data_IF_820347704114
#
_entry.id   IF_820347704114
#
_cell.length_a   1.000
_cell.length_b   1.000
_cell.length_c   1.000
_cell.angle_alpha   90.00
_cell.angle_beta   90.00
_cell.angle_gamma   90.00
#
_symmetry.space_group_name_H-M   'P 1'
#
loop_
_entity.id
_entity.type
_entity.pdbx_description
1 polymer ?
#
# COMPACT_ATOMS: atom_id res chain seq x y z
N UNK A 1 19.95 -14.23 -36.42
CA UNK A 1 19.74 -13.21 -37.68
C UNK A 1 20.42 -12.13 -36.82
N UNK A 2 20.95 -11.32 -36.47
CA UNK A 2 21.47 -10.27 -35.80
C UNK A 2 21.03 -8.86 -36.32
N UNK A 3 20.08 -8.26 -34.93
CA UNK A 3 20.17 -6.97 -35.30
C UNK A 3 21.32 -6.08 -35.28
N UNK A 4 21.94 -5.75 -36.03
CA UNK A 4 23.20 -4.56 -35.98
C UNK A 4 22.33 -3.28 -35.59
N UNK A 5 22.30 -3.08 -34.19
CA UNK A 5 22.28 -1.72 -34.04
C UNK A 5 22.94 -0.44 -34.06
N UNK A 6 23.33 0.44 -34.93
CA UNK A 6 24.13 1.31 -35.33
C UNK A 6 24.33 2.55 -34.00
N UNK A 7 25.85 1.89 -33.69
CA UNK A 7 26.23 2.82 -32.36
C UNK A 7 27.04 3.93 -33.25
N UNK A 8 25.64 5.03 -32.15
CA UNK A 8 25.87 6.14 -32.32
C UNK A 8 26.87 6.85 -30.95
N UNK A 9 28.12 7.02 -31.40
CA UNK A 9 28.73 6.99 -30.60
C UNK A 9 28.73 8.52 -29.47
N UNK A 10 28.27 8.37 -28.08
CA UNK A 10 28.58 10.35 -27.62
C UNK A 10 27.19 10.20 -26.12
N UNK A 11 26.29 9.98 -27.03
CA UNK A 11 25.38 10.18 -25.42
C UNK A 11 25.38 8.78 -24.05
N UNK A 12 25.12 9.00 -23.46
CA UNK A 12 25.42 8.25 -22.09
C UNK A 12 23.89 7.82 -22.15
N UNK A 13 23.74 5.82 -22.11
CA UNK A 13 23.17 5.05 -22.38
C UNK A 13 22.43 4.78 -20.80
N UNK A 14 21.25 5.80 -20.83
CA UNK A 14 19.92 6.42 -19.51
C UNK A 14 19.37 4.58 -19.66
N UNK A 15 19.88 4.24 -18.37
CA UNK A 15 18.98 2.52 -18.26
C UNK A 15 17.64 2.79 -16.98
N UNK A 16 16.46 2.88 -17.29
CA UNK A 16 15.74 3.12 -16.15
C UNK A 16 15.93 2.04 -15.02
N UNK A 17 15.98 2.89 -13.60
CA UNK A 17 16.22 2.02 -12.77
C UNK A 17 14.78 2.00 -12.32
N UNK A 18 14.42 0.30 -12.59
CA UNK A 18 13.43 -0.08 -12.67
C UNK A 18 13.19 -2.01 -11.64
N UNK A 19 12.47 -2.14 -10.88
CA UNK A 19 12.67 -3.25 -10.18
C UNK A 19 10.97 -4.49 -11.53
N UNK A 20 11.56 -4.88 -12.34
CA UNK A 20 11.41 -5.76 -13.57
C UNK A 20 11.82 -7.28 -13.05
N UNK A 21 12.14 -7.80 -12.32
CA UNK A 21 11.92 -9.10 -12.01
C UNK A 21 10.51 -9.25 -11.20
N UNK A 22 10.61 -11.09 -11.76
CA UNK A 22 10.01 -11.87 -10.73
C UNK A 22 10.05 -11.94 -9.29
N UNK A 23 9.04 -12.32 -8.63
CA UNK A 23 9.08 -12.37 -7.03
C UNK A 23 10.44 -12.53 -6.06
N UNK A 24 11.08 -13.74 -6.78
CA UNK A 24 12.02 -14.27 -5.90
C UNK A 24 13.29 -13.40 -5.96
N UNK A 25 13.68 -12.88 -6.96
CA UNK A 25 14.48 -11.71 -7.63
C UNK A 25 14.23 -9.95 -7.76
N UNK A 26 13.01 -10.38 -7.17
CA UNK A 26 12.74 -8.79 -6.43
C UNK A 26 12.80 -8.49 -5.54
N UNK A 27 12.93 -9.59 -4.27
CA UNK A 27 13.53 -9.47 -2.52
C UNK A 27 15.06 -9.40 -2.57
N UNK A 28 15.83 -9.91 -3.55
CA UNK A 28 17.11 -9.66 -3.45
C UNK A 28 17.30 -7.85 -4.02
N UNK A 29 16.41 -7.78 -4.80
CA UNK A 29 17.04 -6.20 -5.46
C UNK A 29 16.82 -5.02 -4.18
N UNK A 30 15.30 -5.42 -4.08
CA UNK A 30 14.88 -4.38 -2.65
C UNK A 30 15.70 -4.06 -1.29
N UNK A 31 16.78 -5.64 -1.53
CA UNK A 31 17.54 -4.99 -0.39
C UNK A 31 18.81 -4.52 -0.59
N UNK A 32 18.97 -3.74 -1.97
CA UNK A 32 19.79 -3.19 -2.43
C UNK A 32 19.83 -1.64 -2.46
N UNK A 33 20.35 -0.89 -2.99
CA UNK A 33 20.58 0.85 -3.05
C UNK A 33 19.96 0.63 -4.87
N UNK A 34 19.50 1.88 -4.82
CA UNK A 34 18.74 2.58 -4.33
C UNK A 34 17.39 1.83 -3.67
N UNK A 35 16.62 0.84 -3.56
CA UNK A 35 15.26 0.51 -3.62
C UNK A 35 15.08 0.18 -2.12
N UNK A 36 16.57 -0.44 -1.17
CA UNK A 36 16.74 -0.52 -0.11
C UNK A 36 16.28 1.05 0.75
N UNK A 37 16.96 2.06 0.88
CA UNK A 37 16.67 3.55 0.56
C UNK A 37 15.11 3.56 0.99
N UNK A 38 14.19 3.71 -0.40
CA UNK A 38 13.00 4.08 -0.46
C UNK A 38 11.78 2.70 0.43
N UNK A 39 12.78 2.12 0.84
CA UNK A 39 11.48 0.72 1.67
C UNK A 39 11.91 0.81 2.65
N UNK A 40 13.02 1.43 3.61
CA UNK A 40 13.11 2.37 4.47
C UNK A 40 12.06 3.13 4.44
N UNK A 41 12.13 4.04 3.89
CA UNK A 41 11.69 5.40 3.93
C UNK A 41 9.46 5.17 4.11
N UNK A 42 9.81 4.11 2.81
CA UNK A 42 8.40 4.03 3.44
C UNK A 42 7.86 3.61 4.26
N UNK A 43 8.95 2.40 5.14
CA UNK A 43 8.08 1.75 6.21
C UNK A 43 8.24 2.75 7.76
N UNK A 44 9.03 3.80 7.50
CA UNK A 44 8.90 5.11 8.26
C UNK A 44 7.88 5.49 8.66
N UNK A 45 7.41 5.97 7.14
CA UNK A 45 6.41 6.86 6.80
C UNK A 45 4.47 6.09 7.38
N UNK A 46 4.79 4.88 7.34
CA UNK A 46 3.54 4.23 7.50
C UNK A 46 3.90 4.18 9.05
N UNK A 47 4.78 3.92 9.82
CA UNK A 47 4.66 3.34 11.28
C UNK A 47 4.01 5.26 12.02
N UNK A 48 4.22 6.20 11.15
CA UNK A 48 3.91 7.68 12.05
C UNK A 48 2.68 8.43 11.59
N UNK A 49 2.32 7.74 10.55
CA UNK A 49 1.29 8.52 9.64
C UNK A 49 -0.18 7.58 10.47
N UNK A 50 -0.91 8.55 11.31
CA UNK A 50 -2.07 7.78 11.32
C UNK A 50 -3.46 7.36 10.76
N UNK A 51 -3.20 7.86 9.30
CA UNK A 51 -4.04 7.41 8.41
C UNK A 51 -3.39 6.94 6.71
N UNK A 52 -3.90 5.96 6.47
CA UNK A 52 -3.02 5.19 5.23
C UNK A 52 -4.30 5.61 4.46
N UNK A 53 -3.74 6.02 3.09
CA UNK A 53 -4.49 6.02 1.82
C UNK A 53 -3.90 4.99 0.53
N UNK A 54 -4.38 4.11 0.50
CA UNK A 54 -4.06 2.87 -0.47
C UNK A 54 -4.90 2.89 -1.56
N UNK A 55 -4.36 3.53 -2.60
CA UNK A 55 -5.59 3.82 -3.96
C UNK A 55 -5.00 3.03 -5.34
N UNK A 56 -5.54 2.19 -6.26
CA UNK A 56 -5.19 1.65 -7.39
C UNK A 56 -4.14 0.79 -7.25
N UNK A 57 -4.19 -0.03 -5.76
CA UNK A 57 -3.02 -1.45 -5.44
C UNK A 57 -4.07 -2.49 -5.17
N UNK A 58 -3.47 -3.71 -5.99
CA UNK A 58 -4.07 -5.38 -6.01
C UNK A 58 -3.83 -5.68 -4.95
N UNK A 59 -2.84 -5.66 -4.10
CA UNK A 59 -1.98 -6.38 -3.05
C UNK A 59 -1.77 -7.49 -3.24
N UNK A 60 -1.42 -7.25 -4.79
CA UNK A 60 -0.46 -8.97 -5.28
C UNK A 60 0.94 -8.58 -4.96
N UNK A 61 1.85 -7.59 -4.62
CA UNK A 61 3.37 -7.02 -4.46
C UNK A 61 3.21 -7.94 -2.93
N UNK A 62 4.33 -9.09 -3.00
CA UNK A 62 4.77 -9.60 -1.34
C UNK A 62 5.54 -8.50 -0.60
N UNK A 63 6.46 -7.93 -1.15
CA UNK A 63 7.06 -7.09 -0.97
C UNK A 63 6.38 -5.78 0.22
N UNK A 64 5.40 -5.35 -0.58
CA UNK A 64 4.51 -4.04 0.13
C UNK A 64 3.97 -4.49 0.94
N UNK A 65 3.27 -6.04 0.95
CA UNK A 65 2.24 -6.23 1.71
C UNK A 65 3.06 -7.13 3.25
N UNK A 66 4.09 -7.29 3.00
CA UNK A 66 5.16 -7.55 4.00
C UNK A 66 5.56 -6.44 5.12
N UNK A 67 5.43 -5.59 4.34
CA UNK A 67 5.76 -4.11 4.96
C UNK A 67 4.55 -3.75 5.51
N UNK A 68 3.62 -3.54 4.84
CA UNK A 68 2.09 -3.43 5.48
C UNK A 68 1.77 -3.93 6.99
N UNK A 69 1.98 -5.52 6.44
CA UNK A 69 2.22 -6.37 7.98
C UNK A 69 3.03 -6.43 9.33
N UNK A 70 4.74 -5.74 8.80
CA UNK A 70 5.26 -5.45 9.67
C UNK A 70 4.79 -4.13 10.94
N UNK A 71 4.51 -3.08 9.73
CA UNK A 71 3.89 -2.09 10.42
C UNK A 71 3.12 -2.06 11.42
N UNK A 72 1.72 -2.88 10.71
CA UNK A 72 0.35 -3.11 11.45
C UNK A 72 0.68 -3.99 12.98
N UNK A 73 1.58 -4.68 12.64
CA UNK A 73 2.27 -5.02 13.93
C UNK A 73 2.56 -4.91 14.64
N UNK A 74 3.97 -3.54 14.60
CA UNK A 74 4.47 -2.71 15.38
C UNK A 74 3.50 -1.44 15.59
N UNK A 75 2.61 -1.47 15.46
CA UNK A 75 1.57 -0.39 15.11
C UNK A 75 0.22 -1.02 16.26
N UNK A 76 0.29 -2.34 16.70
CA UNK A 76 -0.73 -3.18 17.53
C UNK A 76 -1.78 -2.19 18.30
N UNK A 77 -1.47 -1.71 19.21
CA UNK A 77 -1.47 -0.76 20.15
C UNK A 77 -2.19 0.33 20.10
N UNK A 78 -1.74 1.46 18.40
CA UNK A 78 -2.28 2.14 17.88
C UNK A 78 -2.65 2.26 16.80
N UNK A 79 -3.61 1.43 16.43
CA UNK A 79 -3.89 0.97 14.64
C UNK A 79 -3.94 2.65 13.45
N UNK A 80 -3.80 2.66 12.79
CA UNK A 80 -4.37 3.63 11.82
C UNK A 80 -5.88 3.39 11.16
N UNK A 81 -5.97 4.74 10.64
CA UNK A 81 -7.50 4.90 9.93
C UNK A 81 -7.09 4.35 8.59
N UNK A 82 -7.33 3.61 7.85
CA UNK A 82 -6.75 2.91 6.77
C UNK A 82 -8.49 3.32 5.08
N UNK A 83 -7.95 3.77 4.16
CA UNK A 83 -9.17 4.17 3.34
C UNK A 83 -8.06 3.33 2.53
N UNK A 84 -8.90 2.51 1.63
CA UNK A 84 -8.37 1.67 0.49
C UNK A 84 -9.73 2.03 -0.78
N UNK A 85 -9.12 2.62 -2.24
CA UNK A 85 -9.43 3.25 -3.23
C UNK A 85 -9.10 2.34 -4.41
N UNK A 86 -10.39 1.46 -4.20
CA UNK A 86 -9.65 0.18 -5.65
C UNK A 86 -11.20 0.64 -6.71
N UNK A 87 -11.44 0.01 -7.93
CA UNK A 87 -12.10 0.10 -8.81
C UNK A 87 -12.91 -1.36 -9.24
N UNK A 88 -13.85 -1.55 -9.02
CA UNK A 88 -14.75 -2.82 -9.01
C UNK A 88 -14.78 -3.58 -8.09
N UNK A 89 -14.86 -4.90 -8.19
CA UNK A 89 -15.18 -5.78 -6.50
C UNK A 89 -14.21 -6.60 -6.27
N UNK A 90 -13.20 -6.37 -7.13
CA UNK A 90 -11.63 -6.95 -6.41
C UNK A 90 -10.83 -5.35 -6.38
N UNK A 91 -9.84 -6.18 -5.24
CA UNK A 91 -9.33 -7.38 -4.44
C UNK A 91 -10.54 -7.08 -3.00
N UNK A 92 -10.78 -8.49 -2.66
CA UNK A 92 -12.39 -8.42 -1.23
C UNK A 92 -11.69 -7.81 -0.06
N UNK A 93 -12.77 -7.39 0.66
CA UNK A 93 -12.63 -7.11 1.72
C UNK A 93 -11.39 -7.68 2.21
N UNK A 94 -11.82 -8.83 2.69
CA UNK A 94 -11.15 -10.39 3.42
C UNK A 94 -9.35 -10.33 2.68
N UNK A 95 -9.14 -10.10 1.42
CA UNK A 95 -8.41 -10.03 0.92
C UNK A 95 -7.11 -8.73 1.53
N UNK A 96 -7.74 -7.75 0.92
CA UNK A 96 -7.38 -6.60 1.62
C UNK A 96 -7.11 -6.55 3.25
N UNK A 97 -7.36 -7.03 4.20
CA UNK A 97 -8.02 -7.39 5.68
C UNK A 97 -6.24 -8.40 5.53
N UNK A 98 -6.29 -9.23 5.27
CA UNK A 98 -5.26 -10.39 4.91
C UNK A 98 -4.06 -9.89 4.72
N UNK A 99 -3.91 -9.32 3.74
CA UNK A 99 -2.46 -8.75 3.22
C UNK A 99 -1.55 -7.90 4.11
N UNK A 100 -2.55 -6.89 4.72
CA UNK A 100 -2.41 -5.72 5.55
C UNK A 100 -2.18 -6.43 6.68
N UNK A 101 -2.71 -7.71 7.95
CA UNK A 101 -2.32 -8.18 8.57
C UNK A 101 -0.97 -9.21 8.30
N UNK A 102 -0.87 -9.90 7.61
CA UNK A 102 0.20 -10.76 7.43
C UNK A 102 0.27 -12.24 8.13
N UNK A 103 -0.89 -12.34 8.52
CA UNK A 103 -1.68 -13.82 9.39
C UNK A 103 -0.92 -13.80 10.88
N UNK A 104 -0.20 -12.81 11.15
CA UNK A 104 0.41 -12.62 12.54
C UNK A 104 -1.07 -12.61 13.54
N UNK A 105 -1.26 -13.96 13.93
CA UNK A 105 -2.27 -14.20 15.34
C UNK A 105 -2.00 -13.64 16.54
N UNK A 106 -0.82 -12.95 17.00
CA UNK A 106 -0.62 -12.35 17.81
C UNK A 106 -1.26 -10.80 18.05
N UNK A 107 -1.38 -10.51 16.56
CA UNK A 107 -2.29 -9.52 16.72
C UNK A 107 -3.23 -9.33 15.90
N UNK A 108 -4.76 -8.67 16.28
CA UNK A 108 -5.73 -8.34 15.83
C UNK A 108 -5.84 -8.10 14.36
N UNK A 109 -6.63 -8.52 13.28
CA UNK A 109 -6.80 -8.47 11.81
C UNK A 109 -7.46 -6.85 11.93
N UNK A 110 -6.84 -6.27 10.70
CA UNK A 110 -7.67 -5.06 10.40
C UNK A 110 -9.33 -5.26 10.35
N UNK A 111 -10.50 -4.47 10.84
CA UNK A 111 -11.55 -4.42 11.11
C UNK A 111 -12.19 -3.22 10.19
N UNK A 112 -13.99 -3.08 10.15
CA UNK A 112 -14.06 -2.15 9.24
C UNK A 112 -14.27 -0.93 10.13
N UNK A 113 -13.99 -0.55 11.60
CA UNK A 113 -13.54 0.28 12.40
C UNK A 113 -12.64 1.09 12.02
N UNK A 114 -11.30 0.30 11.24
CA UNK A 114 -10.28 1.32 10.95
C UNK A 114 -9.71 0.94 9.55
N UNK A 115 -10.22 0.06 8.81
CA UNK A 115 -10.04 -0.33 7.24
C UNK A 115 -11.62 0.01 6.45
N UNK A 116 -11.52 0.86 6.02
CA UNK A 116 -12.79 0.88 4.59
C UNK A 116 -12.44 0.89 3.37
N UNK A 117 -12.86 0.41 2.21
CA UNK A 117 -12.81 0.27 1.17
C UNK A 117 -13.61 0.78 0.33
N UNK A 118 -13.81 2.16 -0.27
CA UNK A 118 -14.13 2.56 -1.64
C UNK A 118 -13.76 2.22 -3.01
N UNK A 119 -14.59 1.47 -4.19
CA UNK A 119 -14.76 0.77 -4.93
C UNK A 119 -15.42 1.90 -6.66
N UNK A 120 -15.34 2.93 -6.48
CA UNK A 120 -15.33 3.76 -7.61
C UNK A 120 -13.97 4.06 -8.25
N UNK A 121 -13.29 3.84 -7.70
CA UNK A 121 -11.60 4.58 -8.46
C UNK A 121 -11.82 6.15 -7.31
N UNK A 122 -9.84 6.33 -7.56
CA UNK A 122 -10.05 7.71 -7.41
C UNK A 122 -10.23 8.76 -7.58
N UNK A 123 -10.41 9.11 -9.13
CA UNK A 123 -11.43 10.28 -9.10
C UNK A 123 -12.50 10.69 -8.64
N UNK A 124 -13.14 9.79 -8.18
CA UNK A 124 -14.46 10.36 -7.39
C UNK A 124 -14.19 9.95 -6.00
N UNK A 125 -13.40 9.22 -5.77
CA UNK A 125 -13.57 9.24 -3.99
C UNK A 125 -13.35 10.36 -3.55
N UNK A 126 -13.27 11.24 -3.78
CA UNK A 126 -12.85 12.82 -2.60
C UNK A 126 -14.19 13.14 -2.37
N UNK A 127 -15.26 12.82 -3.18
CA UNK A 127 -16.67 13.57 -3.67
C UNK A 127 -17.63 12.44 -2.68
N UNK A 128 -16.71 11.64 -1.84
CA UNK A 128 -18.05 10.18 -1.28
C UNK A 128 -17.67 10.48 0.31
N UNK A 129 -18.90 9.47 0.86
CA UNK A 129 -18.89 9.83 2.35
C UNK A 129 -17.58 9.22 2.90
N UNK A 130 -17.53 8.12 2.39
CA UNK A 130 -16.54 7.01 2.69
C UNK A 130 -15.10 7.60 3.02
N UNK A 131 -15.47 8.89 2.47
CA UNK A 131 -13.47 9.29 2.30
C UNK A 131 -13.98 10.42 3.32
N UNK A 132 -15.09 11.57 3.39
CA UNK A 132 -15.30 12.60 4.38
C UNK A 132 -15.10 11.89 5.84
N UNK A 133 -15.40 10.50 5.97
CA UNK A 133 -15.45 9.87 7.08
C UNK A 133 -14.13 9.61 7.38
N UNK A 134 -13.41 9.01 6.55
CA UNK A 134 -11.98 8.41 6.48
C UNK A 134 -10.86 10.08 6.95
N UNK A 135 -11.31 11.13 6.19
CA UNK A 135 -10.38 12.28 6.60
C UNK A 135 -11.50 13.17 7.12
N UNK A 136 -12.11 12.92 8.28
CA UNK A 136 -12.34 13.28 9.39
C UNK A 136 -13.22 14.43 9.27
N UNK A 137 -13.17 15.10 7.81
CA UNK A 137 -14.19 16.09 7.34
C UNK A 137 -15.21 16.14 7.09
N UNK A 138 -16.09 15.48 7.47
CA UNK A 138 -17.48 14.88 8.04
C UNK A 138 -17.86 14.26 8.84
N UNK A 139 -18.05 15.27 10.22
CA UNK A 139 -18.82 14.13 11.41
C UNK A 139 -17.64 14.21 12.70
N UNK A 140 -17.10 15.22 12.61
CA UNK A 140 -16.33 15.49 14.46
C UNK A 140 -17.56 14.27 15.20
N UNK A 141 -16.86 13.74 15.75
CA UNK A 141 -16.92 13.21 17.68
C UNK A 141 -18.46 12.89 17.69
N UNK A 142 -19.21 12.42 16.80
CA UNK A 142 -20.54 11.58 17.81
C UNK A 142 -20.36 10.10 17.28
N UNK A 143 -19.96 10.25 18.77
CA UNK A 143 -20.83 8.80 19.32
C UNK A 143 -20.14 7.24 18.73
N UNK A 144 -19.22 6.91 19.52
CA UNK A 144 -18.41 5.26 19.79
C UNK A 144 -19.51 4.65 20.77
N UNK A 145 -20.97 4.74 20.29
CA UNK A 145 -21.89 4.20 21.18
C UNK A 145 -23.49 3.57 20.46
N UNK A 146 -23.62 2.12 20.39
CA UNK A 146 -24.70 1.71 20.38
C UNK A 146 -25.47 1.63 19.28
N UNK A 147 -24.85 0.34 17.99
CA UNK A 147 -26.07 -0.75 18.09
C UNK A 147 -25.45 -2.06 17.60
#
# INVERSE_FOLDING_TARGET
MMRDFVRICGLPRWEPVEVLTNQSAKNQLIATEPFWFAYTVFFHALLTADRWLIAGYSFRDACVNDILAQVWTHRKNNPPQILVVAYGDEPKYEEISAAIWGGNRSVAAPTRANLRVYRHGIAVAPNCSTWARWDGAGLGDVAWQLT
#
